data_IF_796112747484
#
_entry.id   IF_796112747484
#
_cell.length_a   1.000
_cell.length_b   1.000
_cell.length_c   1.000
_cell.angle_alpha   90.00
_cell.angle_beta   90.00
_cell.angle_gamma   90.00
#
_symmetry.space_group_name_H-M   'P 1'
#
loop_
_entity.id
_entity.type
_entity.pdbx_description
1 polymer ?
#
# COMPACT_ATOMS: atom_id res chain seq x y z
N UNK A 1 -38.28 -13.47 -13.82
CA UNK A 1 -37.62 -12.82 -12.85
C UNK A 1 -36.23 -13.87 -11.92
N UNK A 2 -35.12 -13.07 -12.79
CA UNK A 2 -33.62 -14.13 -12.36
C UNK A 2 -32.76 -12.56 -12.73
N UNK A 3 -32.47 -12.18 -11.29
CA UNK A 3 -31.82 -10.98 -10.80
C UNK A 3 -30.02 -11.55 -10.45
N UNK A 4 -29.08 -11.45 -11.59
CA UNK A 4 -27.80 -11.83 -11.57
C UNK A 4 -26.97 -11.08 -10.56
N UNK A 5 -26.02 -11.21 -8.88
CA UNK A 5 -25.66 -10.51 -8.32
C UNK A 5 -24.54 -10.11 -9.17
N UNK A 6 -24.55 -8.28 -9.51
CA UNK A 6 -23.53 -7.53 -10.44
C UNK A 6 -22.06 -7.63 -9.49
N UNK A 7 -20.53 -8.67 -9.93
CA UNK A 7 -19.56 -8.58 -9.71
C UNK A 7 -18.94 -7.34 -9.56
N UNK A 8 -18.33 -6.56 -8.36
CA UNK A 8 -17.76 -4.98 -8.21
C UNK A 8 -16.12 -5.61 -8.78
N UNK A 9 -15.83 -4.95 -9.00
CA UNK A 9 -13.98 -4.41 -9.85
C UNK A 9 -13.61 -4.45 -8.74
N UNK A 10 -11.96 -5.11 -8.28
CA UNK A 10 -11.16 -4.94 -7.58
C UNK A 10 -10.87 -3.54 -7.73
N UNK A 11 -10.48 -3.03 -6.80
CA UNK A 11 -9.50 -1.43 -6.88
C UNK A 11 -8.44 -2.25 -7.13
N UNK A 12 -7.63 -2.10 -7.43
CA UNK A 12 -6.10 -2.73 -7.41
C UNK A 12 -5.57 -1.13 -7.17
N UNK A 13 -5.09 -0.93 -5.89
CA UNK A 13 -4.43 -0.03 -5.34
C UNK A 13 -3.26 0.83 -5.74
N UNK A 14 -2.46 -0.96 -6.39
CA UNK A 14 -1.24 -0.68 -7.22
C UNK A 14 -1.17 0.19 -8.74
N UNK A 15 -2.50 -0.13 -9.13
CA UNK A 15 -2.84 0.99 -10.62
C UNK A 15 -2.10 2.29 -10.30
N UNK A 16 -2.23 3.02 -9.22
CA UNK A 16 -1.97 4.37 -8.87
C UNK A 16 -0.02 4.94 -8.70
N UNK A 17 0.44 4.15 -8.61
CA UNK A 17 2.09 4.13 -8.43
C UNK A 17 2.11 4.61 -9.72
N UNK A 18 1.53 4.45 -10.67
CA UNK A 18 2.02 5.67 -12.11
C UNK A 18 1.61 6.55 -12.22
N UNK A 19 0.36 7.14 -11.45
CA UNK A 19 0.00 8.68 -11.25
C UNK A 19 0.63 9.23 -10.30
N UNK A 20 1.40 8.61 -9.31
CA UNK A 20 2.03 9.77 -8.39
C UNK A 20 3.13 10.59 -8.90
N UNK A 21 3.69 10.34 -10.24
CA UNK A 21 4.84 10.90 -11.24
C UNK A 21 4.14 11.72 -11.73
N UNK A 22 2.49 11.31 -12.25
CA UNK A 22 2.12 11.90 -13.59
C UNK A 22 1.42 13.53 -13.17
N UNK A 23 1.39 13.81 -11.96
CA UNK A 23 1.30 15.07 -11.16
C UNK A 23 1.93 16.26 -11.61
N UNK A 24 3.10 16.24 -11.71
CA UNK A 24 4.03 17.15 -12.42
C UNK A 24 3.81 17.14 -14.20
N UNK A 25 4.21 16.02 -14.48
CA UNK A 25 4.27 15.70 -16.06
C UNK A 25 3.29 15.08 -16.52
N UNK A 26 2.84 15.71 -17.93
CA UNK A 26 1.79 15.03 -18.48
C UNK A 26 2.27 14.26 -19.33
N UNK A 27 3.38 13.61 -19.79
CA UNK A 27 3.99 12.19 -20.33
C UNK A 27 4.39 11.60 -19.37
N UNK A 28 4.63 10.02 -20.15
CA UNK A 28 4.78 8.98 -19.05
C UNK A 28 6.36 9.08 -18.79
N UNK A 29 6.48 8.96 -17.10
CA UNK A 29 8.28 8.64 -17.03
C UNK A 29 8.48 6.91 -18.18
N UNK A 30 9.82 7.63 -18.33
CA UNK A 30 11.14 6.70 -19.41
C UNK A 30 11.30 5.46 -18.66
N UNK A 31 10.88 4.52 -18.81
CA UNK A 31 11.57 3.25 -18.53
C UNK A 31 12.98 2.85 -18.26
N UNK A 32 13.77 3.86 -18.25
CA UNK A 32 15.33 4.07 -18.26
C UNK A 32 14.80 4.92 -16.94
N UNK A 33 14.36 5.96 -16.76
CA UNK A 33 14.57 6.57 -15.63
C UNK A 33 14.11 5.91 -14.44
N UNK A 34 12.21 5.35 -14.76
CA UNK A 34 12.38 4.32 -13.17
C UNK A 34 13.29 3.40 -13.35
N UNK A 35 13.79 2.52 -13.88
CA UNK A 35 14.88 1.20 -13.44
C UNK A 35 16.34 2.23 -12.78
N UNK A 36 16.56 3.22 -13.42
CA UNK A 36 17.42 4.07 -12.24
C UNK A 36 17.05 4.63 -11.12
N UNK A 37 15.79 4.82 -11.30
CA UNK A 37 15.43 5.53 -9.62
C UNK A 37 14.95 4.87 -8.61
N UNK A 38 14.46 3.65 -9.33
CA UNK A 38 13.92 2.34 -8.28
C UNK A 38 15.08 1.56 -7.63
N UNK A 39 14.70 1.97 -6.04
CA UNK A 39 16.02 1.18 -5.42
C UNK A 39 15.20 -0.10 -4.71
N UNK A 40 14.12 -0.62 -5.13
CA UNK A 40 13.20 -1.92 -4.29
C UNK A 40 13.85 -3.09 -4.17
N UNK A 41 15.11 -3.51 -5.28
CA UNK A 41 15.99 -4.26 -4.95
C UNK A 41 16.94 -4.84 -4.16
N UNK A 42 17.48 -3.40 -4.04
CA UNK A 42 17.99 -3.15 -2.82
C UNK A 42 17.11 -3.07 -1.11
N UNK A 43 16.51 -2.23 -1.81
CA UNK A 43 16.03 -1.53 0.07
C UNK A 43 14.41 -2.55 0.29
N UNK A 44 14.56 -3.54 -0.75
CA UNK A 44 13.07 -4.56 0.42
C UNK A 44 13.62 -5.48 1.56
N UNK A 45 14.40 -5.55 1.63
CA UNK A 45 15.82 -6.18 2.78
C UNK A 45 15.19 -5.39 4.12
N UNK A 46 14.77 -4.18 3.90
CA UNK A 46 14.15 -3.15 5.21
C UNK A 46 12.77 -3.46 5.38
N UNK A 47 12.19 -4.77 4.70
CA UNK A 47 10.47 -4.72 5.14
C UNK A 47 10.50 -4.91 6.17
N UNK A 48 10.84 -6.03 7.17
CA UNK A 48 10.33 -5.74 8.68
C UNK A 48 10.68 -4.56 9.70
N UNK A 49 11.55 -3.42 8.84
CA UNK A 49 11.44 -2.48 10.13
C UNK A 49 10.47 -1.22 9.61
N UNK A 50 9.95 -1.62 8.16
CA UNK A 50 8.73 -0.85 7.72
C UNK A 50 7.47 -1.32 8.28
N UNK A 51 7.35 -2.46 8.25
CA UNK A 51 6.20 -3.12 9.09
C UNK A 51 6.04 -2.51 10.84
N UNK A 52 7.18 -2.65 11.35
CA UNK A 52 7.44 -2.44 12.65
C UNK A 52 7.06 -1.06 12.44
N UNK A 53 7.38 0.06 11.94
CA UNK A 53 7.22 1.28 12.07
C UNK A 53 5.72 1.60 11.59
N UNK A 54 4.89 1.04 10.48
CA UNK A 54 4.04 1.34 10.00
C UNK A 54 2.91 0.69 11.53
N UNK A 55 2.92 -0.49 12.17
CA UNK A 55 2.37 -0.57 12.92
C UNK A 55 2.64 -0.02 14.73
N UNK A 56 3.37 0.66 14.69
CA UNK A 56 3.99 1.98 15.57
C UNK A 56 3.19 3.20 15.56
N UNK A 57 3.18 3.16 13.92
CA UNK A 57 2.57 4.67 13.88
C UNK A 57 0.65 4.18 13.61
N UNK A 58 0.38 3.67 13.64
CA UNK A 58 -1.04 3.12 13.38
C UNK A 58 -1.26 2.95 14.44
N UNK A 59 -0.73 2.55 16.14
CA UNK A 59 -1.20 2.74 17.47
C UNK A 59 -1.00 4.15 17.73
N UNK A 60 0.14 4.36 17.35
CA UNK A 60 0.17 6.23 18.12
C UNK A 60 -1.44 7.08 17.12
N UNK A 61 -1.82 6.92 16.26
CA UNK A 61 -2.60 7.21 15.26
C UNK A 61 -4.26 6.64 16.00
N UNK A 62 -4.16 5.26 16.48
CA UNK A 62 -5.48 5.14 17.05
C UNK A 62 -5.49 5.78 18.62
N UNK A 63 -4.48 5.86 19.33
CA UNK A 63 -4.49 6.42 20.51
C UNK A 63 -4.95 7.55 20.20
N UNK A 64 -4.40 8.39 19.40
CA UNK A 64 -5.12 9.70 19.45
C UNK A 64 -5.88 9.79 18.66
N UNK A 65 -6.88 9.15 18.50
CA UNK A 65 -8.12 8.85 18.09
C UNK A 65 -8.50 9.36 17.14
N UNK A 66 -7.15 9.74 15.88
CA UNK A 66 -7.44 10.08 14.52
C UNK A 66 -8.12 8.25 13.64
N UNK A 67 -7.70 7.34 13.75
CA UNK A 67 -8.24 6.25 12.88
C UNK A 67 -8.83 5.36 14.12
N UNK A 68 -10.10 4.98 14.21
CA UNK A 68 -10.70 4.01 14.96
C UNK A 68 -10.58 3.18 15.49
N UNK A 69 -10.66 1.90 16.66
CA UNK A 69 -10.20 0.26 16.75
C UNK A 69 -10.27 -0.28 15.74
N UNK A 70 -11.31 -0.23 14.71
CA UNK A 70 -12.24 -1.00 14.02
C UNK A 70 -10.40 -1.09 12.66
N UNK A 71 -10.31 0.31 12.39
CA UNK A 71 -9.55 0.52 11.14
C UNK A 71 -8.21 0.28 11.66
N UNK A 72 -7.78 0.68 13.09
CA UNK A 72 -6.45 -0.22 13.63
C UNK A 72 -6.29 -1.78 13.58
N UNK A 73 -7.28 -2.01 14.03
CA UNK A 73 -7.22 -3.88 14.23
C UNK A 73 -7.13 -4.19 12.62
N UNK A 74 -8.00 -3.79 11.67
CA UNK A 74 -7.68 -3.81 9.93
C UNK A 74 -6.25 -3.92 9.66
N UNK A 75 -5.87 -2.40 10.20
CA UNK A 75 -4.37 -2.38 9.83
C UNK A 75 -3.46 -3.66 10.03
N UNK A 76 -3.56 -3.92 11.53
CA UNK A 76 -2.68 -4.76 12.16
C UNK A 76 -3.28 -6.32 10.78
N UNK A 77 -4.34 -6.55 10.94
CA UNK A 77 -4.00 -7.82 10.10
C UNK A 77 -4.22 -7.59 9.05
N UNK A 78 -3.77 -6.99 7.48
CA UNK A 78 -3.67 -6.64 6.60
C UNK A 78 -1.57 -6.44 6.73
N UNK A 79 -1.20 -6.40 7.78
CA UNK A 79 0.57 -6.08 7.97
C UNK A 79 0.65 -7.33 8.26
N UNK A 80 -0.12 -7.89 8.87
CA UNK A 80 0.11 -9.64 9.23
C UNK A 80 0.24 -10.43 8.07
N UNK A 81 -0.94 -10.44 7.17
CA UNK A 81 -0.82 -11.15 5.73
C UNK A 81 0.22 -10.45 5.04
N UNK A 82 0.65 -9.25 5.03
CA UNK A 82 2.03 -8.69 4.02
C UNK A 82 3.13 -9.73 4.75
N UNK A 83 3.49 -9.62 5.93
CA UNK A 83 4.23 -9.93 6.51
C UNK A 83 4.33 -11.48 5.87
N UNK A 84 3.16 -12.60 6.06
CA UNK A 84 3.30 -14.05 5.61
C UNK A 84 3.56 -13.59 4.23
N UNK A 85 3.11 -13.08 3.02
CA UNK A 85 3.34 -12.94 1.49
C UNK A 85 4.92 -12.88 1.84
N UNK A 86 5.36 -12.23 1.82
CA UNK A 86 6.86 -11.70 1.80
C UNK A 86 7.68 -12.17 2.14
N UNK A 87 8.03 -13.12 3.74
CA UNK A 87 8.91 -13.85 4.27
C UNK A 87 9.67 -15.04 3.28
#
# INVERSE_FOLDING_TARGET
MSSTPSSQPSHDQLATKSQAWSALFSEPMSDLVKRYTSSVFFDKRLWQADIAGSLAHAEMLAAQGIIGADDHASIQRGMAQITQEIE
#
